data_IF_926717545084
#
_entry.id   IF_926717545084
#
_cell.length_a   1.000
_cell.length_b   1.000
_cell.length_c   1.000
_cell.angle_alpha   90.00
_cell.angle_beta   90.00
_cell.angle_gamma   90.00
#
_symmetry.space_group_name_H-M   'P 1'
#
loop_
_entity.id
_entity.type
_entity.pdbx_description
1 polymer ?
#
# COMPACT_ATOMS: atom_id res chain seq x y z
N UNK A 1 -33.49 -11.32 7.18
CA UNK A 1 -34.32 -11.35 8.54
C UNK A 1 -34.21 -12.89 9.71
N UNK A 2 -33.85 -14.31 8.38
CA UNK A 2 -33.42 -14.83 9.63
C UNK A 2 -32.31 -15.18 10.88
N UNK A 3 -31.45 -14.14 10.39
CA UNK A 3 -30.09 -14.27 11.43
C UNK A 3 -30.45 -13.99 12.53
N UNK A 4 -31.36 -12.84 12.50
CA UNK A 4 -31.92 -12.32 14.45
C UNK A 4 -32.95 -13.66 14.99
N UNK A 5 -33.63 -14.13 14.34
CA UNK A 5 -33.67 -15.64 14.98
C UNK A 5 -33.04 -16.58 15.27
N UNK A 6 -32.30 -17.36 14.44
CA UNK A 6 -31.19 -17.93 15.08
C UNK A 6 -30.89 -17.37 16.06
N UNK A 7 -30.57 -16.26 15.94
CA UNK A 7 -29.25 -15.27 17.40
C UNK A 7 -30.15 -15.80 18.56
N UNK A 8 -31.14 -14.88 19.06
CA UNK A 8 -32.08 -15.19 19.53
C UNK A 8 -32.36 -16.65 20.36
N UNK A 9 -32.26 -17.44 19.54
CA UNK A 9 -32.60 -19.17 20.13
C UNK A 9 -31.03 -19.43 20.27
N UNK A 10 -30.12 -19.43 19.85
CA UNK A 10 -28.47 -19.48 20.47
C UNK A 10 -28.22 -18.89 21.67
N UNK A 11 -28.64 -17.36 21.62
CA UNK A 11 -29.22 -16.70 23.38
C UNK A 11 -29.50 -17.36 24.65
N UNK A 12 -30.91 -18.09 23.76
CA UNK A 12 -31.88 -18.58 24.85
C UNK A 12 -31.06 -20.33 25.42
N UNK A 13 -30.65 -21.00 24.28
CA UNK A 13 -29.86 -21.84 24.76
C UNK A 13 -28.90 -21.65 25.51
N UNK A 14 -28.60 -20.51 25.83
CA UNK A 14 -27.19 -20.20 26.18
C UNK A 14 -25.48 -20.37 25.32
N UNK A 15 -25.98 -21.23 24.29
CA UNK A 15 -24.88 -21.50 23.21
C UNK A 15 -24.61 -20.38 22.36
N UNK A 16 -24.63 -19.35 22.88
CA UNK A 16 -24.30 -17.99 22.11
C UNK A 16 -22.77 -17.63 23.17
N UNK A 17 -21.51 -17.77 22.55
CA UNK A 17 -20.69 -16.99 23.35
C UNK A 17 -20.93 -15.65 22.83
N UNK A 18 -20.09 -15.05 23.84
CA UNK A 18 -20.25 -13.38 23.89
C UNK A 18 -18.54 -13.34 23.23
N UNK A 19 -18.31 -12.51 21.85
CA UNK A 19 -17.57 -12.28 21.18
C UNK A 19 -16.90 -10.81 21.95
N UNK A 20 -15.73 -10.80 22.45
CA UNK A 20 -15.08 -9.86 22.36
C UNK A 20 -14.98 -8.58 21.88
N UNK A 21 -15.85 -7.78 21.82
CA UNK A 21 -15.57 -6.02 21.20
C UNK A 21 -14.58 -4.92 21.23
N UNK A 22 -14.28 -5.11 20.63
CA UNK A 22 -12.88 -3.71 20.80
C UNK A 22 -13.82 -2.11 21.49
N UNK A 23 -12.80 -2.01 22.67
CA UNK A 23 -13.28 -0.41 22.29
C UNK A 23 -12.93 0.71 21.79
N UNK A 24 -12.80 1.79 21.40
CA UNK A 24 -12.87 3.03 20.60
C UNK A 24 -11.50 3.01 20.90
N UNK A 25 -10.66 2.61 21.67
CA UNK A 25 -9.05 2.73 22.18
C UNK A 25 -8.38 1.95 21.36
N UNK A 26 -8.82 0.75 21.14
CA UNK A 26 -8.11 -0.82 20.21
C UNK A 26 -8.56 -0.16 19.01
N UNK A 27 -10.10 -0.01 18.58
CA UNK A 27 -10.14 0.31 17.22
C UNK A 27 -9.40 1.14 16.62
N UNK A 28 -9.03 2.32 17.34
CA UNK A 28 -8.04 3.68 16.82
C UNK A 28 -6.84 3.03 16.97
N UNK A 29 -6.25 2.28 17.43
CA UNK A 29 -4.68 1.66 17.27
C UNK A 29 -5.11 0.49 15.97
N UNK A 30 -5.71 -0.20 16.11
CA UNK A 30 -5.96 -1.22 14.34
C UNK A 30 -6.03 -0.52 13.36
N UNK A 31 -6.72 0.76 13.44
CA UNK A 31 -6.81 1.91 12.43
C UNK A 31 -5.67 2.51 12.10
N UNK A 32 -4.69 2.75 12.64
CA UNK A 32 -3.64 3.19 12.39
C UNK A 32 -2.23 2.15 12.00
N UNK A 33 -2.80 1.02 12.13
CA UNK A 33 -1.99 -0.26 11.80
C UNK A 33 -2.62 -0.39 10.67
N UNK A 34 -3.79 -0.71 9.94
CA UNK A 34 -4.40 -0.77 8.98
C UNK A 34 -3.80 0.33 8.16
N UNK A 35 -4.14 2.27 8.38
CA UNK A 35 -3.68 2.98 7.69
C UNK A 35 -2.00 3.00 7.16
N UNK A 36 -1.41 2.58 8.16
CA UNK A 36 0.16 2.51 7.77
C UNK A 36 0.68 1.43 6.53
N UNK A 37 -0.46 0.15 6.89
CA UNK A 37 -0.31 -0.57 6.16
C UNK A 37 -0.79 -0.61 4.41
N UNK A 38 -2.24 -0.24 3.97
CA UNK A 38 -3.38 1.17 3.06
C UNK A 38 -1.45 1.69 2.41
N UNK A 39 -0.96 2.60 3.14
CA UNK A 39 -0.31 3.50 2.44
C UNK A 39 1.45 2.77 1.95
N UNK A 40 1.97 1.48 2.42
CA UNK A 40 2.88 0.79 2.32
C UNK A 40 2.43 0.00 0.82
N UNK A 41 1.67 -0.73 0.88
CA UNK A 41 0.58 -1.02 -0.26
C UNK A 41 0.40 -0.23 -1.49
N UNK A 42 0.24 1.22 -0.94
CA UNK A 42 -0.29 2.43 -2.23
C UNK A 42 1.19 2.91 -2.69
N UNK A 43 2.43 2.72 -1.64
CA UNK A 43 3.63 2.95 -2.62
C UNK A 43 4.23 1.75 -3.69
N UNK A 44 4.13 0.37 -2.92
CA UNK A 44 4.19 -0.39 -3.80
C UNK A 44 3.50 -0.52 -5.45
N UNK A 45 2.14 -0.66 -5.20
CA UNK A 45 1.45 -0.20 -6.49
C UNK A 45 1.90 0.82 -7.12
N UNK A 46 2.44 1.95 -6.85
CA UNK A 46 3.12 3.45 -7.60
C UNK A 46 4.26 2.57 -7.99
N UNK A 47 5.25 2.26 -7.45
CA UNK A 47 6.04 2.15 -7.50
C UNK A 47 5.83 0.52 -8.62
N UNK A 48 5.58 -0.49 -8.97
CA UNK A 48 4.85 -1.33 -9.79
C UNK A 48 3.95 -0.60 -11.66
N UNK A 49 3.38 0.04 -11.15
CA UNK A 49 2.78 1.22 -12.05
C UNK A 49 3.80 2.00 -12.86
N UNK A 50 5.19 2.67 -11.96
CA UNK A 50 6.01 3.14 -12.97
C UNK A 50 7.03 1.98 -13.71
N UNK A 51 7.37 1.12 -13.42
CA UNK A 51 8.04 0.06 -13.61
C UNK A 51 7.06 -0.49 -14.97
N UNK A 52 6.59 -0.85 -14.67
CA UNK A 52 5.48 -1.84 -15.55
C UNK A 52 5.40 -0.14 -17.32
N UNK A 53 5.30 1.06 -16.50
CA UNK A 53 5.57 1.44 -17.73
C UNK A 53 6.43 2.38 -18.48
N UNK A 54 7.49 2.00 -17.64
CA UNK A 54 8.85 2.17 -18.50
C UNK A 54 8.96 0.79 -19.40
N UNK A 55 8.72 0.08 -19.33
CA UNK A 55 8.75 -0.91 -19.97
C UNK A 55 8.48 -1.14 -20.68
N UNK A 56 7.30 -0.90 -21.33
CA UNK A 56 6.59 -0.48 -22.29
C UNK A 56 6.70 0.48 -23.16
N UNK A 57 7.60 1.40 -22.73
CA UNK A 57 8.48 2.35 -23.39
C UNK A 57 9.60 1.73 -23.43
N UNK A 58 10.14 0.42 -23.48
CA UNK A 58 11.73 0.00 -23.17
C UNK A 58 13.18 0.82 -22.95
N UNK A 59 12.63 1.70 -21.86
CA UNK A 59 13.18 1.91 -21.14
C UNK A 59 13.63 1.32 -19.99
N UNK A 60 14.61 0.51 -20.07
CA UNK A 60 15.81 0.58 -18.71
C UNK A 60 16.47 0.82 -18.07
N UNK A 61 16.85 0.67 -16.93
CA UNK A 61 17.56 1.13 -15.94
C UNK A 61 18.56 0.15 -15.44
N UNK A 62 19.75 0.47 -15.65
CA UNK A 62 20.89 -0.50 -15.30
C UNK A 62 21.10 -0.62 -14.02
N UNK A 63 20.47 -0.38 -12.72
CA UNK A 63 21.21 -0.26 -11.46
C UNK A 63 19.77 -0.48 -10.50
N UNK A 64 19.72 -0.75 -9.24
CA UNK A 64 19.22 -0.88 -8.34
C UNK A 64 18.02 -0.14 -8.38
N UNK A 65 16.79 -0.38 -9.00
CA UNK A 65 15.64 0.76 -8.52
C UNK A 65 15.15 0.94 -7.38
N UNK A 66 14.41 1.97 -7.22
CA UNK A 66 13.76 2.86 -6.24
C UNK A 66 14.97 3.45 -5.14
N UNK A 67 16.17 3.58 -5.07
CA UNK A 67 17.24 3.80 -4.35
C UNK A 67 17.31 5.87 -5.25
N UNK A 68 18.32 6.21 -4.37
CA UNK A 68 18.14 7.56 -4.35
C UNK A 68 18.71 8.35 -5.80
N UNK A 69 19.81 7.24 -6.07
CA UNK A 69 20.00 7.24 -7.54
C UNK A 69 18.85 6.80 -8.72
N UNK A 70 18.27 6.10 -8.82
CA UNK A 70 17.26 5.82 -9.46
C UNK A 70 16.29 6.57 -9.70
N UNK A 71 16.39 7.82 -8.09
CA UNK A 71 14.65 8.48 -8.47
C UNK A 71 14.93 9.98 -8.99
N UNK A 72 17.02 10.40 -9.19
CA UNK A 72 17.05 11.13 -9.46
C UNK A 72 17.17 11.33 -11.03
N UNK A 73 17.52 9.74 -11.32
CA UNK A 73 17.23 9.08 -12.84
C UNK A 73 15.98 9.14 -13.45
N UNK A 74 15.07 8.74 -12.87
CA UNK A 74 13.20 9.27 -13.33
C UNK A 74 13.23 10.66 -13.39
N UNK A 75 13.82 11.38 -12.46
CA UNK A 75 13.33 12.71 -12.57
C UNK A 75 14.09 13.42 -13.89
N UNK A 76 15.01 12.79 -14.49
CA UNK A 76 15.49 13.85 -15.71
C UNK A 76 15.11 12.88 -17.17
N UNK A 77 14.17 12.04 -16.70
CA UNK A 77 13.63 11.18 -17.94
C UNK A 77 12.34 12.56 -18.93
N UNK A 78 12.90 12.81 -20.22
CA UNK A 78 11.91 13.59 -20.85
C UNK A 78 11.09 12.83 -21.71
N UNK A 79 10.11 12.72 -21.40
CA UNK A 79 9.27 11.95 -22.30
C UNK A 79 8.94 12.98 -23.64
N UNK A 80 8.95 12.94 -24.95
CA UNK A 80 8.43 13.72 -25.96
C UNK A 80 7.11 14.02 -26.92
N UNK A 81 6.49 12.85 -26.15
CA UNK A 81 5.03 12.56 -25.99
C UNK A 81 4.47 13.49 -25.29
N UNK A 82 3.43 14.81 -25.17
CA UNK A 82 2.93 14.78 -23.64
C UNK A 82 2.33 13.96 -22.97
N UNK A 83 1.49 13.44 -23.45
CA UNK A 83 0.80 12.05 -22.63
C UNK A 83 1.32 11.42 -21.79
N UNK A 84 2.84 11.38 -22.30
CA UNK A 84 3.82 10.58 -21.32
C UNK A 84 4.32 11.30 -19.80
N UNK A 85 4.42 12.30 -19.75
CA UNK A 85 5.00 12.93 -18.86
C UNK A 85 4.58 12.70 -17.88
N UNK A 86 5.13 12.41 -16.62
CA UNK A 86 4.78 12.08 -15.35
C UNK A 86 4.88 13.47 -14.64
N UNK A 87 3.14 13.70 -14.23
CA UNK A 87 2.91 15.05 -13.48
C UNK A 87 3.62 14.93 -12.45
N UNK A 88 4.62 16.59 -12.09
CA UNK A 88 5.84 16.34 -11.35
C UNK A 88 5.28 15.84 -9.59
N UNK A 89 4.25 15.89 -9.18
CA UNK A 89 3.90 15.79 -8.03
C UNK A 89 3.95 14.27 -7.53
N UNK A 90 4.25 13.30 -8.94
CA UNK A 90 4.45 11.80 -8.67
C UNK A 90 5.75 11.11 -8.17
N UNK A 91 6.74 11.97 -8.63
CA UNK A 91 7.94 11.45 -8.26
C UNK A 91 8.60 11.82 -6.75
N UNK A 92 7.83 13.07 -6.15
CA UNK A 92 7.61 13.26 -4.51
C UNK A 92 7.47 12.69 -3.68
N UNK A 93 6.07 11.66 -4.13
CA UNK A 93 5.35 11.20 -3.15
C UNK A 93 5.85 9.97 -2.73
N UNK A 94 6.64 9.05 -3.32
CA UNK A 94 7.52 7.90 -3.20
C UNK A 94 8.71 7.41 -2.20
N UNK A 95 8.93 8.94 -1.99
CA UNK A 95 9.94 9.48 -1.17
C UNK A 95 10.18 9.20 0.83
N UNK A 96 9.49 8.25 0.83
CA UNK A 96 9.14 7.66 2.49
C UNK A 96 10.26 6.54 2.85
N UNK A 97 11.65 6.61 3.30
CA UNK A 97 12.66 5.92 3.70
C UNK A 97 11.62 3.98 3.45
N UNK A 98 12.27 3.45 3.04
CA UNK A 98 12.63 2.42 2.87
C UNK A 98 14.22 2.27 3.72
N UNK A 99 14.40 2.15 5.16
CA UNK A 99 15.84 1.91 5.72
C UNK A 99 15.82 0.25 5.65
N UNK A 100 16.99 -0.19 5.36
CA UNK A 100 17.51 -1.44 5.28
C UNK A 100 16.24 -2.69 5.90
N UNK A 101 16.34 -3.28 4.80
CA UNK A 101 16.41 -4.83 4.77
C UNK A 101 17.14 -5.75 4.13
N UNK A 102 18.57 -5.48 3.82
CA UNK A 102 19.26 -6.48 3.76
C UNK A 102 19.39 -6.98 4.88
N UNK A 103 19.51 -8.37 4.73
CA UNK A 103 19.93 -9.37 5.96
C UNK A 103 18.79 -10.33 6.96
N UNK A 104 18.00 -11.52 6.35
CA UNK A 104 18.29 -12.66 6.61
C UNK A 104 18.08 -13.58 5.94
N UNK A 105 19.20 -14.59 5.95
CA UNK A 105 19.76 -15.99 5.53
C UNK A 105 19.08 -16.43 4.06
#
# INVERSE_FOLDING_TARGET
RRDCLTLARLLRSEELTAVWVPDPAHEAMRDLVRARGAAVADVTRCCQRISSFLLRQDIRYGGKPWTKKHRAWLGRLAFTEPAHRPRAHWVRKVGGSRRASSHVM
#
